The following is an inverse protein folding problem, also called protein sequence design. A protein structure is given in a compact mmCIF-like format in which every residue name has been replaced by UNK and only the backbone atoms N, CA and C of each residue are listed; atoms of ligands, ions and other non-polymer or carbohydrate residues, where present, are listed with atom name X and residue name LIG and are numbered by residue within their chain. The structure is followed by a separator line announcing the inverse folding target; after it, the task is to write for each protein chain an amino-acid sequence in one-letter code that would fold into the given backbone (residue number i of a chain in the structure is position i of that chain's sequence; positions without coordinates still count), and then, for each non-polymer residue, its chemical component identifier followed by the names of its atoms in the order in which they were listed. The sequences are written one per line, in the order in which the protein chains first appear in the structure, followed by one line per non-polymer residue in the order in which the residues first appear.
data_IF_607934187529
#
_entry.id   IF_607934187529
#
_cell.length_a   1.000
_cell.length_b   1.000
_cell.length_c   1.000
_cell.angle_alpha   90.00
_cell.angle_beta   90.00
_cell.angle_gamma   90.00
#
_symmetry.space_group_name_H-M   'P 1'
#
loop_
_entity.id
_entity.type
_entity.pdbx_description
1 polymer ?
#
# COMPACT_ATOMS: atom_id res chain seq x y z
N UNK A 1 24.80 2.34 -49.10
CA UNK A 1 25.47 2.76 -47.89
C UNK A 1 23.94 3.71 -47.25
N UNK A 2 23.34 2.82 -46.86
CA UNK A 2 21.66 3.01 -46.74
C UNK A 2 21.63 3.30 -44.99
N UNK A 3 21.92 4.54 -44.27
CA UNK A 3 21.75 4.69 -42.68
C UNK A 3 20.13 5.18 -42.85
N UNK A 4 19.00 4.39 -42.41
CA UNK A 4 18.05 4.94 -41.89
C UNK A 4 17.64 3.74 -40.88
N UNK A 5 18.36 3.73 -39.29
CA UNK A 5 18.10 3.79 -38.38
C UNK A 5 16.39 4.04 -37.79
N UNK A 6 15.34 3.28 -37.88
CA UNK A 6 14.26 3.73 -37.07
C UNK A 6 14.39 3.48 -35.42
N UNK A 7 13.87 5.02 -34.69
CA UNK A 7 14.22 4.87 -33.56
C UNK A 7 13.32 4.15 -32.53
N UNK A 8 14.18 3.43 -31.74
CA UNK A 8 13.27 2.07 -31.01
C UNK A 8 11.79 3.39 -30.15
N UNK A 9 10.98 3.39 -30.12
CA UNK A 9 9.90 3.70 -29.58
C UNK A 9 10.15 3.57 -27.94
N UNK A 10 10.44 4.46 -27.18
CA UNK A 10 10.73 4.26 -25.30
C UNK A 10 9.19 4.18 -25.19
N UNK A 11 8.62 3.36 -25.34
CA UNK A 11 7.18 3.07 -24.91
C UNK A 11 6.87 3.53 -23.36
N UNK A 12 7.05 4.90 -23.29
CA UNK A 12 6.53 5.33 -21.98
C UNK A 12 5.44 5.37 -21.61
N UNK A 13 5.00 4.40 -20.88
CA UNK A 13 3.44 4.00 -20.70
C UNK A 13 2.98 5.48 -19.75
N UNK A 14 2.24 6.07 -20.64
CA UNK A 14 1.52 7.33 -20.19
C UNK A 14 0.93 7.34 -18.96
N UNK A 15 1.22 8.00 -18.05
CA UNK A 15 0.67 8.63 -16.57
C UNK A 15 -0.17 9.80 -16.72
N UNK A 16 -1.38 9.46 -16.42
CA UNK A 16 -2.42 10.56 -16.64
C UNK A 16 -2.95 10.64 -15.11
N UNK A 17 -3.37 11.87 -15.04
CA UNK A 17 -4.23 12.21 -14.25
C UNK A 17 -5.96 12.01 -14.04
N UNK A 18 -6.38 10.97 -13.65
CA UNK A 18 -7.68 10.66 -13.58
C UNK A 18 -8.69 11.73 -13.49
N UNK A 19 -9.52 11.91 -14.34
CA UNK A 19 -10.33 13.01 -14.27
C UNK A 19 -11.76 13.09 -12.88
N UNK A 20 -11.59 11.61 -12.87
CA UNK A 20 -12.84 11.19 -11.29
C UNK A 20 -12.04 10.39 -10.24
N UNK A 21 -11.73 10.26 -9.29
CA UNK A 21 -11.33 8.91 -8.78
C UNK A 21 -12.85 7.92 -8.52
N UNK A 22 -12.59 6.72 -8.59
CA UNK A 22 -13.64 5.95 -7.92
C UNK A 22 -13.73 5.96 -6.85
N UNK A 23 -15.35 5.52 -6.88
CA UNK A 23 -15.81 6.05 -5.08
C UNK A 23 -15.23 5.02 -4.09
N UNK A 24 -15.31 3.62 -4.74
CA UNK A 24 -14.43 2.82 -3.41
C UNK A 24 -12.82 2.82 -3.54
N UNK A 25 -12.26 3.48 -4.57
CA UNK A 25 -10.64 3.87 -3.75
C UNK A 25 -10.99 5.46 -2.95
N UNK A 26 -11.71 6.31 -3.13
CA UNK A 26 -11.92 7.33 -2.23
C UNK A 26 -12.03 6.91 -0.82
N UNK A 27 -13.30 6.27 -0.54
CA UNK A 27 -13.56 5.35 0.40
C UNK A 27 -12.58 4.71 0.89
N UNK A 28 -11.68 4.20 0.34
CA UNK A 28 -10.37 3.32 0.72
C UNK A 28 -9.76 4.13 1.32
N UNK A 29 -8.94 5.41 0.56
CA UNK A 29 -8.16 6.02 1.28
C UNK A 29 -8.46 6.78 2.51
N UNK A 30 -10.10 7.55 2.24
CA UNK A 30 -10.56 7.82 3.62
C UNK A 30 -10.87 6.93 4.66
N UNK A 31 -10.49 6.10 4.28
CA UNK A 31 -10.52 4.86 5.63
C UNK A 31 -9.13 4.77 5.92
N UNK A 32 -7.98 4.48 4.98
CA UNK A 32 -6.80 4.92 6.07
C UNK A 32 -6.37 5.81 6.48
N UNK A 33 -6.95 6.99 5.83
CA UNK A 33 -6.60 8.59 6.86
C UNK A 33 -7.19 8.57 8.35
N UNK A 34 -8.36 7.97 8.40
CA UNK A 34 -9.00 7.98 9.28
C UNK A 34 -8.85 6.80 10.10
N UNK A 35 -8.14 5.60 9.74
CA UNK A 35 -8.06 4.33 10.46
C UNK A 35 -9.32 3.69 10.63
N UNK A 36 -10.17 3.71 10.22
CA UNK A 36 -11.75 2.96 9.88
C UNK A 36 -11.62 2.15 9.12
N UNK A 37 -11.51 1.11 9.80
CA UNK A 37 -11.52 -0.30 9.12
C UNK A 37 -12.40 -1.12 8.59
N UNK A 38 -13.59 -0.09 9.19
CA UNK A 38 -15.22 -0.23 8.45
C UNK A 38 -15.25 0.68 6.94
N UNK A 39 -14.55 1.23 6.69
CA UNK A 39 -14.71 2.14 5.37
C UNK A 39 -13.80 1.21 4.31
N UNK A 40 -12.85 0.74 4.99
CA UNK A 40 -12.00 0.65 4.13
C UNK A 40 -12.35 -1.07 4.53
N UNK A 41 -12.93 -1.98 4.62
CA UNK A 41 -13.18 -3.29 4.07
C UNK A 41 -14.43 -2.95 3.42
N UNK A 42 -15.95 -1.84 3.77
CA UNK A 42 -16.99 -1.51 2.66
C UNK A 42 -16.36 -1.29 1.01
N UNK A 43 -15.10 -0.79 1.00
CA UNK A 43 -14.27 -0.32 -0.27
C UNK A 43 -14.09 -1.72 -0.99
N UNK A 44 -13.71 -2.85 -0.05
CA UNK A 44 -13.40 -3.59 -1.21
C UNK A 44 -15.15 -4.50 -2.15
N UNK A 45 -14.40 -5.15 -3.07
CA UNK A 45 -15.01 -6.02 -3.76
C UNK A 45 -14.50 -7.57 -2.87
N UNK A 46 -15.68 -8.41 -3.27
CA UNK A 46 -15.97 -9.75 -2.76
C UNK A 46 -14.62 -10.20 -3.23
N UNK A 47 -13.82 -10.04 -4.21
CA UNK A 47 -12.90 -11.17 -4.55
C UNK A 47 -11.72 -10.27 -4.71
N UNK A 48 -11.52 -8.91 -3.31
CA UNK A 48 -10.40 -8.45 -3.58
C UNK A 48 -9.21 -9.13 -2.90
N UNK A 49 -7.79 -8.85 -3.92
CA UNK A 49 -6.36 -9.28 -3.07
C UNK A 49 -5.51 -8.40 -3.17
N UNK A 50 -4.97 -8.34 -1.94
CA UNK A 50 -3.84 -7.67 -2.24
C UNK A 50 -2.69 -8.30 -2.21
N UNK A 51 -1.81 -7.86 -3.17
CA UNK A 51 -0.67 -8.99 -4.12
C UNK A 51 0.60 -8.23 -3.82
N UNK A 52 1.53 -9.45 -3.03
CA UNK A 52 2.93 -8.62 -2.98
C UNK A 52 3.64 -10.01 -4.03
N UNK A 53 5.02 -9.84 -3.90
CA UNK A 53 5.70 -11.01 -4.80
C UNK A 53 5.83 -11.92 -4.20
N UNK A 54 5.82 -12.33 -2.48
CA UNK A 54 5.83 -12.98 -1.21
C UNK A 54 4.27 -14.14 -1.39
N UNK A 55 3.24 -13.13 -1.52
CA UNK A 55 1.61 -13.98 -0.87
C UNK A 55 0.49 -12.69 -2.00
N UNK A 56 0.05 -13.69 -1.68
CA UNK A 56 -1.61 -12.94 -1.90
C UNK A 56 -2.63 -13.07 -0.62
N UNK A 57 -3.53 -11.71 -0.50
CA UNK A 57 -4.00 -11.80 0.86
C UNK A 57 -5.45 -11.57 0.62
N UNK A 58 -6.82 -11.99 1.05
CA UNK A 58 -8.02 -11.18 0.48
C UNK A 58 -8.68 -10.61 1.92
N UNK A 59 -9.68 -10.30 2.42
CA UNK A 59 -10.09 -9.27 3.60
C UNK A 59 -9.57 -9.16 4.93
N UNK A 60 -9.81 -10.76 5.02
CA UNK A 60 -9.65 -10.68 6.60
C UNK A 60 -8.27 -10.24 6.66
N UNK A 61 -7.09 -11.06 6.40
CA UNK A 61 -5.77 -11.07 6.43
C UNK A 61 -5.13 -9.31 6.34
N UNK A 62 -5.80 -8.61 5.37
CA UNK A 62 -5.56 -7.30 4.95
C UNK A 62 -6.48 -6.57 6.43
N UNK A 63 -7.59 -6.49 6.54
CA UNK A 63 -7.71 -5.67 7.89
C UNK A 63 -7.56 -6.36 9.19
N UNK A 64 -6.78 -8.27 9.76
CA UNK A 64 -6.36 -7.84 10.50
C UNK A 64 -5.19 -7.61 10.67
N UNK A 65 -4.00 -7.48 9.09
CA UNK A 65 -2.86 -6.72 9.22
C UNK A 65 -2.61 -5.20 9.54
N UNK A 66 -3.53 -4.05 9.08
CA UNK A 66 -4.01 -2.90 9.21
C UNK A 66 -4.55 -2.22 10.61
N UNK A 67 -5.14 -3.42 11.19
CA UNK A 67 -5.83 -3.47 12.86
C UNK A 67 -4.32 -3.42 14.01
N UNK A 68 -3.80 -4.32 13.37
CA UNK A 68 -2.77 -4.70 14.30
C UNK A 68 -1.27 -3.35 14.01
N UNK A 69 -1.59 -3.07 12.83
CA UNK A 69 -0.01 -1.88 12.33
C UNK A 69 -0.99 -0.65 12.84
N UNK A 70 -2.15 -0.32 13.48
CA UNK A 70 -2.76 1.39 14.06
C UNK A 70 -2.70 1.24 15.43
N UNK A 71 -2.77 -1.01 16.45
CA UNK A 71 -2.64 -0.70 17.49
C UNK A 71 -0.91 0.14 17.50
N UNK A 72 -0.28 -0.77 17.12
CA UNK A 72 1.44 -0.50 17.38
C UNK A 72 1.45 1.01 16.81
N UNK A 73 1.33 1.34 16.22
CA UNK A 73 1.34 2.89 15.73
C UNK A 73 -0.04 3.90 15.75
N UNK A 74 -0.23 3.76 16.97
CA UNK A 74 -1.40 5.07 16.90
C UNK A 74 -1.59 6.30 16.29
N UNK A 75 -0.60 6.54 16.04
CA UNK A 75 -0.29 7.93 15.32
C UNK A 75 0.02 7.66 13.85
N UNK A 76 -0.04 6.22 13.14
CA UNK A 76 0.35 6.04 11.67
C UNK A 76 -0.50 7.35 11.16
N UNK A 77 0.41 7.83 9.75
CA UNK A 77 -0.78 8.49 9.16
C UNK A 77 0.09 8.56 7.62
N UNK A 78 -1.30 8.90 6.90
CA UNK A 78 -1.28 8.35 5.22
C UNK A 78 -1.36 10.26 4.23
N UNK A 79 -0.38 10.04 3.66
CA UNK A 79 -0.15 11.08 2.66
C UNK A 79 0.10 10.69 1.80
N UNK A 80 -0.19 11.55 0.28
CA UNK A 80 -0.14 11.17 -1.11
C UNK A 80 -0.07 12.18 -2.27
N UNK A 81 0.23 12.04 -3.30
CA UNK A 81 0.44 12.13 -4.42
C UNK A 81 -1.14 12.48 -4.90
N UNK A 82 -1.47 12.97 -5.97
CA UNK A 82 -2.79 13.15 -6.77
C UNK A 82 -2.47 11.86 -7.47
N UNK A 83 -3.59 11.01 -7.25
CA UNK A 83 -3.33 9.64 -8.41
C UNK A 83 -2.91 9.78 -9.70
N UNK A 84 -2.76 8.49 -10.27
CA UNK A 84 -2.55 8.44 -11.51
C UNK A 84 -3.19 7.33 -11.78
N UNK A 85 -3.55 7.20 -12.82
CA UNK A 85 -3.79 6.85 -13.98
C UNK A 85 -2.80 5.75 -15.41
N UNK A 86 -2.89 4.69 -15.07
CA UNK A 86 -1.71 3.67 -15.77
C UNK A 86 -2.32 3.44 -17.02
N UNK A 87 -1.33 2.99 -17.63
CA UNK A 87 -1.44 2.59 -19.62
C UNK A 87 -2.66 1.55 -19.55
N UNK A 88 -2.21 0.39 -18.36
CA UNK A 88 -3.04 -0.57 -18.00
C UNK A 88 -4.31 -0.80 -16.79
N UNK A 89 -4.84 0.80 -17.03
CA UNK A 89 -6.01 0.91 -16.57
C UNK A 89 -6.06 1.13 -15.05
N UNK A 90 -4.89 0.38 -14.16
CA UNK A 90 -4.29 0.77 -12.61
C UNK A 90 -4.85 2.35 -12.39
N UNK A 91 -5.07 2.54 -11.31
CA UNK A 91 -4.81 3.94 -10.77
C UNK A 91 -3.44 3.90 -9.10
N UNK A 92 -2.84 3.81 -10.04
CA UNK A 92 -1.24 4.50 -9.10
C UNK A 92 -1.68 4.98 -8.31
N UNK A 93 -0.94 5.60 -6.86
CA UNK A 93 -1.00 6.08 -5.87
C UNK A 93 0.58 6.30 -5.39
N UNK A 94 0.94 7.23 -4.87
CA UNK A 94 2.55 7.28 -4.86
C UNK A 94 2.00 7.40 -2.81
N UNK A 95 2.55 6.95 -1.97
CA UNK A 95 2.51 7.05 -0.61
C UNK A 95 3.30 7.62 0.42
N UNK A 96 3.24 8.71 1.11
CA UNK A 96 4.41 8.50 2.53
C UNK A 96 3.53 8.53 3.38
N UNK A 97 3.86 7.07 4.54
CA UNK A 97 3.54 6.87 5.54
C UNK A 97 4.46 6.42 6.58
N UNK A 98 3.60 6.80 7.68
CA UNK A 98 4.75 6.08 9.11
C UNK A 98 4.27 6.42 10.03
N UNK A 99 4.91 5.83 11.57
CA UNK A 99 4.27 6.13 12.79
C UNK A 99 5.31 6.39 14.20
N UNK A 100 4.70 6.14 14.80
CA UNK A 100 5.49 6.06 16.39
C UNK A 100 4.86 4.61 16.97
N UNK A 101 6.43 3.52 17.25
CA UNK A 101 5.62 2.81 17.82
C UNK A 101 5.62 2.86 19.49
N UNK A 102 4.28 2.94 19.38
CA UNK A 102 3.74 3.22 20.72
C UNK A 102 2.78 2.27 21.83
N UNK A 103 2.39 1.14 20.95
CA UNK A 103 1.69 0.11 21.08
C UNK A 103 2.37 -1.28 20.53
N UNK A 104 2.06 -2.41 20.92
CA UNK A 104 2.42 -3.65 20.94
C UNK A 104 1.58 -4.28 19.38
N UNK A 105 3.23 -4.31 18.79
CA UNK A 105 2.83 -4.15 17.31
C UNK A 105 2.61 -6.13 17.38
N UNK A 106 1.83 -6.52 16.87
CA UNK A 106 1.69 -8.29 16.52
C UNK A 106 0.71 -8.50 15.25
N UNK A 107 1.70 -8.10 14.25
CA UNK A 107 1.03 -8.69 13.08
C UNK A 107 1.29 -10.41 12.65
N UNK A 108 0.15 -10.56 11.76
CA UNK A 108 -0.53 -11.94 11.54
C UNK A 108 0.28 -12.68 11.34
N UNK A 109 0.23 -13.84 11.73
CA UNK A 109 2.22 -14.59 11.63
C UNK A 109 3.22 -14.44 12.02
N UNK A 110 3.35 -13.52 12.54
CA UNK A 110 4.61 -13.36 13.50
C UNK A 110 4.30 -12.95 14.87
N UNK A 111 5.68 -12.71 15.59
CA UNK A 111 5.40 -13.14 16.93
C UNK A 111 5.15 -11.29 17.26
N UNK A 112 5.12 -11.28 18.16
CA UNK A 112 4.60 -9.69 18.82
C UNK A 112 5.79 -8.90 19.63
N UNK A 113 5.96 -7.65 19.28
CA UNK A 113 6.57 -6.81 19.68
C UNK A 113 6.51 -5.76 20.52
N UNK A 114 6.91 -5.40 21.82
CA UNK A 114 6.27 -4.48 22.71
C UNK A 114 7.03 -3.00 21.89
N UNK A 115 6.12 -1.57 22.35
CA UNK A 115 6.28 -0.91 22.04
C UNK A 115 8.11 -0.19 22.15
N UNK A 116 8.66 0.39 21.29
CA UNK A 116 10.06 1.24 21.71
C UNK A 116 10.37 1.96 21.83
N UNK A 117 9.21 2.99 20.92
CA UNK A 117 9.26 4.58 21.55
C UNK A 117 9.52 4.90 19.57
N UNK A 118 10.10 4.52 18.70
CA UNK A 118 10.67 4.55 18.07
C UNK A 118 9.71 4.93 16.29
N UNK A 119 10.29 6.15 15.91
CA UNK A 119 9.71 6.58 14.65
C UNK A 119 10.02 5.50 13.63
N UNK A 120 8.68 5.07 12.92
CA UNK A 120 9.38 4.43 11.65
C UNK A 120 8.37 5.35 10.38
N UNK A 121 9.48 5.30 9.21
CA UNK A 121 9.25 5.56 7.96
C UNK A 121 9.07 4.87 6.99
N UNK A 122 8.35 4.60 5.88
CA UNK A 122 7.99 3.94 5.28
C UNK A 122 8.65 4.17 4.01
N UNK A 123 9.42 4.01 2.93
CA UNK A 123 10.07 5.01 1.33
C UNK A 123 8.53 4.90 0.86
N UNK A 124 8.78 6.22 0.17
CA UNK A 124 7.99 6.66 -0.38
C UNK A 124 7.62 5.65 -1.98
N UNK A 125 6.39 4.54 -2.53
CA UNK A 125 6.35 4.25 -3.51
C UNK A 125 5.23 4.13 -3.78
N UNK A 126 4.70 3.79 -4.94
CA UNK A 126 3.26 3.25 -5.57
C UNK A 126 2.51 2.35 -5.04
N UNK A 127 1.46 2.17 -4.95
CA UNK A 127 0.53 1.29 -4.69
C UNK A 127 -0.53 1.61 -5.85
N UNK A 128 -1.00 0.24 -6.35
CA UNK A 128 -1.66 0.00 -7.81
C UNK A 128 -2.86 -0.58 -7.53
N UNK A 129 -3.96 -0.11 -7.68
CA UNK A 129 -5.01 -0.45 -7.56
C UNK A 129 -5.72 -0.47 -8.57
N UNK A 130 -6.94 -1.87 -9.15
CA UNK A 130 -7.86 -2.33 -9.53
C UNK A 130 -9.29 -2.08 -8.64
N UNK A 131 -9.57 -1.07 -9.66
CA UNK A 131 -11.01 -0.67 -9.30
C UNK A 131 -12.22 -0.42 -10.21
N UNK A 132 -13.58 -0.66 -9.73
CA UNK A 132 -14.79 -0.95 -10.61
C UNK A 132 -15.91 -0.44 -9.56
N UNK A 133 -16.81 -0.61 -10.12
CA UNK A 133 -18.17 0.11 -9.55
C UNK A 133 -18.74 -1.04 -8.36
N UNK A 134 -18.34 -2.09 -8.83
CA UNK A 134 -18.39 -3.37 -7.30
C UNK A 134 -17.32 -3.17 -6.38
N UNK A 135 -16.55 -2.12 -5.94
CA UNK A 135 -15.53 -1.89 -5.58
C UNK A 135 -13.56 -2.25 -5.72
N UNK A 136 -12.94 -2.39 -4.97
CA UNK A 136 -11.74 -2.40 -5.12
C UNK A 136 -11.16 -3.90 -5.48
N UNK A 137 -11.03 -4.33 -6.22
CA UNK A 137 -10.35 -5.97 -6.70
C UNK A 137 -8.99 -6.25 -6.30
N UNK A 138 -7.75 -5.17 -6.81
CA UNK A 138 -6.41 -5.52 -6.32
C UNK A 138 -5.80 -4.08 -5.68
N UNK A 139 -5.65 -4.64 -4.71
CA UNK A 139 -4.05 -3.94 -4.54
C UNK A 139 -3.02 -4.19 -4.22
N UNK A 140 -1.97 -3.68 -5.12
CA UNK A 140 -0.44 -4.22 -5.24
C UNK A 140 0.34 -2.86 -5.28
N UNK A 141 1.21 -2.97 -3.76
CA UNK A 141 3.10 -2.47 -3.75
C UNK A 141 3.24 -2.42 -4.43
N UNK A 142 4.38 -0.98 -4.81
CA UNK A 142 5.49 -1.57 -5.14
C UNK A 142 6.69 -2.58 -5.06
N UNK A 143 7.42 -3.27 -5.07
CA UNK A 143 8.29 -4.03 -4.13
C UNK A 143 9.44 -3.28 -4.11
N UNK A 144 9.82 -2.74 -3.02
CA UNK A 144 10.95 -1.66 -2.42
C UNK A 144 11.41 -2.12 -1.42
N UNK A 145 12.98 -1.74 -1.37
CA UNK A 145 13.86 -2.23 -0.55
C UNK A 145 13.21 -1.31 1.14
N UNK A 146 13.19 -2.07 2.28
CA UNK A 146 12.61 -1.01 3.18
C UNK A 146 10.56 -0.52 3.48
N UNK A 147 10.20 -1.81 2.16
CA UNK A 147 8.76 -1.48 2.85
C UNK A 147 8.39 -2.40 4.08
N UNK A 148 6.99 -2.01 4.19
CA UNK A 148 6.40 -3.19 4.89
C UNK A 148 5.49 -4.46 4.96
N UNK A 149 5.87 -5.61 5.58
CA UNK A 149 6.15 -5.08 6.95
C UNK A 149 7.66 -5.24 7.23
N UNK A 150 8.30 -5.69 6.68
CA UNK A 150 9.66 -6.01 6.72
C UNK A 150 10.51 -4.94 7.39
N UNK A 151 10.78 -4.15 6.97
CA UNK A 151 11.06 -2.32 6.68
C UNK A 151 10.63 -1.66 8.64
N UNK A 152 9.53 -2.03 8.90
CA UNK A 152 9.01 -1.66 9.96
C UNK A 152 9.69 -2.86 11.28
N UNK A 153 10.09 -3.76 10.90
CA UNK A 153 10.47 -4.77 11.85
C UNK A 153 12.06 -4.20 12.41
N UNK A 154 12.57 -4.00 10.80
CA UNK A 154 14.10 -3.57 11.16
C UNK A 154 14.37 -2.17 11.60
N UNK A 155 13.26 -0.86 11.35
CA UNK A 155 13.09 0.26 11.81
C UNK A 155 12.62 0.23 13.82
N UNK A 156 11.97 -0.91 13.85
CA UNK A 156 11.37 -1.43 15.97
C UNK A 156 12.69 -1.94 16.39
N UNK A 157 14.00 -2.26 15.50
CA UNK A 157 14.57 -3.08 16.09
C UNK A 157 14.71 -4.79 16.39
N UNK A 158 14.10 -5.26 15.24
CA UNK A 158 13.95 -6.66 15.64
C UNK A 158 14.96 -7.32 14.90
N UNK A 159 15.87 -7.96 15.56
CA UNK A 159 16.95 -8.76 15.66
C UNK A 159 16.60 -9.68 14.58
N UNK A 160 17.17 -10.10 13.21
CA UNK A 160 16.43 -10.66 12.03
C UNK A 160 15.08 -10.76 12.01
N UNK A 161 15.38 -9.53 11.30
CA UNK A 161 13.40 -9.29 10.72
C UNK A 161 12.80 -10.74 9.78
N UNK A 162 11.63 -11.39 9.68
CA UNK A 162 11.36 -12.12 9.35
C UNK A 162 10.95 -11.88 7.92
N UNK A 163 11.17 -12.82 7.11
CA UNK A 163 11.13 -12.77 5.15
C UNK A 163 9.48 -12.65 4.59
#
# INVERSE_FOLDING_TARGET
MDRTGAPLQEVTSAMTIPTEIPAPLELYMEGLRSHDLGKIGASFAEDIRFVTPARTMGTDKILAFLAALYRGFPDWSYDHDPPVLTGDGAIGVKWRQGGTHTGALAFPGFDSYPATGRQVTIPEHFFYYRVDDRGLHEIRPDPIPGGAPRGIFEQIGVEHPPL
#
